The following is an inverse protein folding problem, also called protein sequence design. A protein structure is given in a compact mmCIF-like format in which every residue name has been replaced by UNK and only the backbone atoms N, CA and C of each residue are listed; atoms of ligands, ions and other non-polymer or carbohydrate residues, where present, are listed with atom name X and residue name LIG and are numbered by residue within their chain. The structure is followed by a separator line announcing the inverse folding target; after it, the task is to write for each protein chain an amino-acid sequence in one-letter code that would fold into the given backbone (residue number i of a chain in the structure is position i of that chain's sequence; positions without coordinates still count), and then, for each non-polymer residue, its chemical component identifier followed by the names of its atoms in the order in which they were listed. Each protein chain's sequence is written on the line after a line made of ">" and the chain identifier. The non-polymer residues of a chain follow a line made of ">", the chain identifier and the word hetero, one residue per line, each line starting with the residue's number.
data_IF_865962095713
#
_entry.id   IF_865962095713
#
_cell.length_a   1.000
_cell.length_b   1.000
_cell.length_c   1.000
_cell.angle_alpha   90.00
_cell.angle_beta   90.00
_cell.angle_gamma   90.00
#
_symmetry.space_group_name_H-M   'P 1'
#
loop_
_entity.id
_entity.type
_entity.pdbx_description
1 polymer ?
#
# COMPACT_ATOMS: atom_id res chain seq x y z
N UNK A 1 -25.35 19.58 -1.10
CA UNK A 1 -24.41 19.82 -2.14
C UNK A 1 -25.07 20.46 -3.24
N UNK A 2 -26.41 20.22 -3.89
CA UNK A 2 -27.23 20.37 -4.30
C UNK A 2 -28.00 22.32 -4.02
N UNK A 3 -28.33 22.44 -2.97
CA UNK A 3 -28.17 23.45 -2.31
C UNK A 3 -27.45 24.48 -2.07
N UNK A 4 -26.20 23.96 -2.10
CA UNK A 4 -25.27 24.97 -2.42
C UNK A 4 -24.97 25.50 -3.54
N UNK A 5 -25.09 25.04 -4.76
CA UNK A 5 -25.00 24.69 -6.04
C UNK A 5 -26.49 25.94 -6.25
N UNK A 6 -27.28 25.61 -5.60
CA UNK A 6 -28.94 26.65 -5.82
C UNK A 6 -28.55 27.71 -5.16
N UNK A 7 -27.94 28.11 -4.22
CA UNK A 7 -27.97 29.52 -3.76
C UNK A 7 -26.51 30.14 -4.12
N UNK A 8 -25.81 29.59 -4.82
CA UNK A 8 -24.51 29.76 -5.66
C UNK A 8 -25.32 30.48 -6.80
N UNK A 9 -25.79 29.72 -7.81
CA UNK A 9 -26.86 30.53 -8.88
C UNK A 9 -27.63 31.32 -8.63
N UNK A 10 -28.11 31.21 -7.73
CA UNK A 10 -29.01 32.64 -6.82
C UNK A 10 -28.57 34.02 -7.14
N UNK A 11 -27.44 34.09 -6.00
CA UNK A 11 -26.63 34.71 -5.45
C UNK A 11 -25.63 34.90 -6.95
N UNK A 12 -25.41 34.48 -8.27
CA UNK A 12 -25.06 34.56 -9.45
C UNK A 12 -25.78 35.73 -10.00
N UNK A 13 -26.78 34.78 -10.01
CA UNK A 13 -27.82 36.34 -11.09
C UNK A 13 -28.28 37.26 -10.03
N UNK A 14 -28.11 37.90 -8.73
CA UNK A 14 -28.16 38.92 -7.87
C UNK A 14 -27.01 39.47 -8.37
N UNK A 15 -26.07 39.12 -8.39
CA UNK A 15 -24.65 39.76 -8.44
C UNK A 15 -24.40 40.64 -9.60
N UNK A 16 -25.30 39.89 -11.52
CA UNK A 16 -25.21 40.04 -12.37
C UNK A 16 -25.98 41.27 -12.67
N UNK A 17 -27.36 41.58 -11.88
CA UNK A 17 -28.12 42.18 -11.38
C UNK A 17 -27.38 43.63 -10.65
N UNK A 18 -26.99 43.35 -9.63
CA UNK A 18 -25.74 44.01 -9.00
C UNK A 18 -24.88 45.13 -9.57
N UNK A 19 -24.32 43.88 -10.68
CA UNK A 19 -23.57 44.71 -11.89
C UNK A 19 -23.82 45.39 -12.73
N UNK A 20 -25.39 45.64 -13.39
CA UNK A 20 -25.97 45.93 -14.32
C UNK A 20 -26.45 47.45 -13.48
N UNK A 21 -27.01 47.35 -12.25
CA UNK A 21 -27.47 48.78 -11.69
C UNK A 21 -26.48 49.87 -11.16
N UNK A 22 -24.79 48.63 -10.66
CA UNK A 22 -23.96 49.89 -10.74
C UNK A 22 -23.25 50.60 -11.62
N UNK A 23 -23.25 49.72 -12.86
CA UNK A 23 -23.13 50.41 -13.85
C UNK A 23 -23.78 51.50 -14.40
N UNK A 24 -25.15 50.99 -14.36
CA UNK A 24 -26.31 52.52 -14.51
C UNK A 24 -26.37 53.35 -13.79
N UNK A 25 -25.88 53.14 -12.76
CA UNK A 25 -25.99 54.25 -11.62
C UNK A 25 -24.26 55.36 -12.15
N UNK A 26 -23.26 54.56 -12.32
CA UNK A 26 -22.10 54.94 -12.53
C UNK A 26 -22.00 56.04 -13.96
N UNK A 27 -22.95 55.62 -15.08
CA UNK A 27 -23.37 56.56 -15.80
C UNK A 27 -23.80 57.83 -16.08
N UNK A 28 -24.82 57.70 -14.56
CA UNK A 28 -25.50 59.02 -14.44
C UNK A 28 -24.26 60.26 -13.40
N UNK A 29 -23.94 59.67 -13.42
CA UNK A 29 -22.38 60.51 -12.47
C UNK A 29 -21.16 60.66 -13.08
N UNK A 30 -20.82 61.55 -13.86
CA UNK A 30 -19.69 62.16 -14.70
C UNK A 30 -18.66 61.68 -13.83
N UNK A 31 -18.41 62.08 -12.74
CA UNK A 31 -16.93 61.87 -11.77
C UNK A 31 -16.57 60.34 -11.50
N UNK A 32 -18.00 59.33 -11.66
CA UNK A 32 -17.22 57.97 -11.63
C UNK A 32 -17.21 57.37 -12.80
N UNK A 33 -17.84 58.43 -14.26
CA UNK A 33 -17.61 57.55 -15.34
C UNK A 33 -16.25 57.89 -16.48
N UNK A 34 -15.72 58.75 -16.14
CA UNK A 34 -14.69 59.40 -16.72
C UNK A 34 -13.07 59.13 -15.93
N UNK A 35 -12.46 58.08 -16.46
CA UNK A 35 -10.95 57.75 -15.63
C UNK A 35 -9.94 59.04 -15.79
N UNK A 36 -9.22 58.96 -15.09
CA UNK A 36 -8.51 59.81 -14.63
C UNK A 36 -6.68 59.58 -14.88
N UNK A 37 -6.26 60.49 -15.57
CA UNK A 37 -4.51 59.64 -15.94
C UNK A 37 -3.80 59.88 -14.41
N UNK A 38 -4.00 60.49 -13.29
CA UNK A 38 -3.26 60.90 -12.04
C UNK A 38 -3.96 59.60 -10.73
N UNK A 39 -2.73 59.11 -10.70
CA UNK A 39 -2.73 57.98 -9.15
C UNK A 39 -3.40 58.13 -8.35
N UNK A 40 -3.79 59.05 -8.04
CA UNK A 40 -4.13 59.64 -6.42
C UNK A 40 -5.65 60.00 -6.98
N UNK A 41 -6.16 60.12 -7.93
CA UNK A 41 -7.74 61.01 -8.08
C UNK A 41 -8.70 59.41 -8.87
N UNK A 42 -7.62 58.72 -9.52
CA UNK A 42 -8.15 57.27 -9.91
C UNK A 42 -8.52 56.23 -9.01
N UNK A 43 -7.26 56.35 -7.47
CA UNK A 43 -7.50 55.77 -6.44
C UNK A 43 -8.99 56.07 -5.89
N UNK A 44 -9.51 57.27 -5.75
CA UNK A 44 -10.39 57.89 -5.16
C UNK A 44 -11.56 57.98 -5.56
N UNK A 45 -11.76 57.75 -7.11
CA UNK A 45 -12.83 57.53 -7.91
C UNK A 45 -13.12 55.84 -8.04
N UNK A 46 -11.80 54.77 -7.91
CA UNK A 46 -12.35 53.49 -7.46
C UNK A 46 -12.49 53.14 -6.03
N UNK A 47 -12.28 53.73 -4.91
CA UNK A 47 -12.88 53.78 -3.70
C UNK A 47 -14.28 53.99 -4.00
N UNK A 48 -14.82 55.00 -4.57
CA UNK A 48 -16.01 55.86 -5.06
C UNK A 48 -17.12 55.11 -5.42
N UNK A 49 -16.48 53.90 -6.19
CA UNK A 49 -16.79 53.46 -7.23
C UNK A 49 -17.24 51.57 -6.35
N UNK A 50 -16.22 51.14 -5.90
CA UNK A 50 -16.62 50.28 -4.68
C UNK A 50 -17.22 50.29 -3.50
N UNK A 51 -17.37 51.42 -2.94
CA UNK A 51 -18.68 51.90 -2.20
C UNK A 51 -19.89 51.69 -2.58
N UNK A 52 -20.00 52.44 -4.15
CA UNK A 52 -21.21 52.36 -4.50
C UNK A 52 -21.77 50.76 -4.99
N UNK A 53 -20.50 49.95 -5.24
CA UNK A 53 -21.21 48.54 -5.95
C UNK A 53 -21.33 47.89 -4.55
N UNK A 54 -20.53 48.09 -3.23
CA UNK A 54 -21.51 47.62 -2.36
C UNK A 54 -22.84 48.04 -1.61
N UNK A 55 -23.31 49.32 -2.07
CA UNK A 55 -24.58 49.91 -1.33
C UNK A 55 -25.37 49.12 -2.11
N UNK A 56 -25.29 49.32 -3.76
CA UNK A 56 -26.11 48.61 -4.35
C UNK A 56 -26.24 47.08 -4.23
N UNK A 57 -25.09 46.22 -4.02
CA UNK A 57 -25.92 45.12 -3.48
C UNK A 57 -26.16 44.42 -2.37
N UNK A 58 -25.98 45.86 -1.49
CA UNK A 58 -26.83 45.60 0.17
C UNK A 58 -28.50 45.95 -0.36
N UNK A 59 -28.88 47.00 -1.15
CA UNK A 59 -30.18 47.21 -1.40
C UNK A 59 -30.38 46.07 -2.35
N UNK A 60 -30.02 45.78 -3.84
CA UNK A 60 -30.46 44.34 -4.39
C UNK A 60 -30.65 43.71 -3.53
N UNK A 61 -30.13 43.03 -2.40
CA UNK A 61 -29.84 41.44 -1.71
C UNK A 61 -31.43 41.66 -0.66
N UNK A 62 -31.12 43.28 -0.03
CA UNK A 62 -32.23 43.46 0.83
C UNK A 62 -33.64 43.61 -0.06
N UNK A 63 -33.69 44.24 -1.09
CA UNK A 63 -35.09 43.95 -1.93
C UNK A 63 -35.45 42.47 -2.53
N UNK A 64 -34.81 41.92 -2.72
CA UNK A 64 -34.91 40.61 -2.88
C UNK A 64 -34.72 39.35 -1.75
N UNK A 65 -35.01 39.88 -0.48
CA UNK A 65 -35.10 39.26 0.52
C UNK A 65 -33.68 38.21 0.54
N UNK A 66 -32.17 38.38 0.03
CA UNK A 66 -31.34 37.10 0.06
C UNK A 66 -30.71 36.84 0.87
N UNK A 67 -31.11 37.01 2.42
CA UNK A 67 -30.67 36.17 3.24
C UNK A 67 -29.76 34.95 3.19
N UNK A 68 -28.98 35.43 3.50
CA UNK A 68 -27.76 34.57 3.37
C UNK A 68 -27.85 33.34 4.48
N UNK A 69 -28.26 33.39 5.60
CA UNK A 69 -28.57 32.42 6.24
C UNK A 69 -30.01 31.18 5.85
N UNK A 70 -30.62 32.02 5.18
CA UNK A 70 -32.24 31.31 4.68
C UNK A 70 -31.98 31.08 3.42
N UNK A 71 -30.85 31.33 2.73
CA UNK A 71 -31.07 30.65 1.27
C UNK A 71 -30.73 29.24 1.01
N UNK A 72 -30.35 28.42 2.19
CA UNK A 72 -30.02 26.81 2.21
C UNK A 72 -31.17 26.11 2.54
N UNK A 73 -32.28 27.29 3.30
CA UNK A 73 -33.85 26.35 3.42
C UNK A 73 -34.64 25.94 2.51
N UNK A 74 -35.84 24.40 2.44
CA UNK A 74 -36.56 24.28 1.12
C UNK A 74 -37.44 25.68 0.73
N UNK A 75 -37.87 26.18 2.24
CA UNK A 75 -38.67 27.26 1.74
C UNK A 75 -38.24 28.45 1.43
N UNK A 76 -37.11 28.66 1.26
CA UNK A 76 -36.49 30.00 0.82
C UNK A 76 -37.42 30.99 -0.28
N UNK A 77 -38.24 31.58 -0.10
CA UNK A 77 -38.85 32.73 -1.36
C UNK A 77 -37.71 33.84 -1.49
N UNK A 78 -37.68 34.04 -2.62
CA UNK A 78 -37.66 35.09 -2.96
C UNK A 78 -38.60 36.50 -2.88
N UNK A 79 -37.73 37.30 -2.75
CA UNK A 79 -38.30 39.05 -1.93
C UNK A 79 -39.44 38.96 -1.16
N UNK A 80 -40.33 39.99 -0.45
CA UNK A 80 -40.81 40.06 0.62
C UNK A 80 -42.59 39.23 0.31
N UNK A 81 -42.87 38.57 0.91
CA UNK A 81 -44.02 37.95 0.66
C UNK A 81 -45.08 38.26 1.80
N UNK A 82 -46.34 38.29 1.72
CA UNK A 82 -47.38 38.86 3.00
C UNK A 82 -47.17 37.61 4.29
N UNK A 83 -46.96 36.33 3.97
CA UNK A 83 -46.79 35.29 4.89
C UNK A 83 -45.37 35.34 5.59
N UNK A 84 -44.75 36.32 5.98
CA UNK A 84 -43.42 36.48 6.08
C UNK A 84 -43.63 36.93 7.91
N UNK A 85 -44.64 36.67 8.18
CA UNK A 85 -44.82 37.80 9.68
C UNK A 85 -44.18 37.23 10.94
N UNK A 86 -43.73 35.69 10.58
CA UNK A 86 -43.28 35.92 12.22
C UNK A 86 -41.73 35.38 12.37
N UNK A 87 -41.00 35.80 11.12
CA UNK A 87 -39.10 35.62 10.81
C UNK A 87 -38.56 37.11 11.09
N UNK A 88 -37.24 36.10 11.90
CA UNK A 88 -36.34 37.49 12.93
C UNK A 88 -36.09 38.61 11.81
N UNK A 89 -36.92 39.72 12.03
CA UNK A 89 -36.85 40.71 11.19
C UNK A 89 -35.07 41.22 10.65
N UNK A 90 -34.35 40.80 12.33
CA UNK A 90 -32.98 41.54 12.65
C UNK A 90 -32.28 40.31 11.58
N UNK A 91 -32.49 39.65 11.83
CA UNK A 91 -31.79 38.37 10.89
C UNK A 91 -31.81 38.01 9.96
N UNK A 92 -33.03 38.51 9.26
CA UNK A 92 -33.26 38.99 7.49
C UNK A 92 -32.46 39.88 6.96
N UNK A 93 -32.72 41.39 7.80
CA UNK A 93 -31.44 42.36 7.64
C UNK A 93 -30.08 42.29 7.56
N UNK A 94 -29.83 41.27 8.75
CA UNK A 94 -28.29 41.29 8.78
C UNK A 94 -27.95 40.24 7.84
N UNK A 95 -28.42 39.31 7.36
CA UNK A 95 -28.08 38.01 6.83
C UNK A 95 -28.21 38.43 4.78
N UNK A 96 -28.76 39.41 4.85
CA UNK A 96 -29.13 40.12 3.63
C UNK A 96 -28.24 41.37 3.46
N UNK A 97 -27.75 42.09 4.43
CA UNK A 97 -26.38 42.83 4.17
C UNK A 97 -25.34 42.06 4.28
N UNK A 98 -24.72 41.24 4.70
CA UNK A 98 -24.11 39.88 4.21
C UNK A 98 -24.42 39.26 2.63
N UNK A 99 -25.05 39.21 2.38
CA UNK A 99 -25.27 38.83 1.18
C UNK A 99 -24.88 39.85 -0.10
N UNK A 100 -25.32 40.85 0.04
CA UNK A 100 -24.82 41.96 -0.76
C UNK A 100 -23.76 42.41 -0.92
N UNK A 101 -22.87 42.13 0.26
CA UNK A 101 -21.32 42.37 0.87
C UNK A 101 -20.86 41.04 -0.44
N UNK A 102 -21.45 39.97 -0.28
CA UNK A 102 -20.69 39.02 -1.84
C UNK A 102 -21.27 39.44 -2.82
N UNK A 103 -22.17 39.80 -2.91
CA UNK A 103 -22.86 40.66 -4.47
C UNK A 103 -21.99 41.63 -4.97
N UNK A 104 -20.90 42.11 -4.14
CA UNK A 104 -20.46 43.34 -4.83
C UNK A 104 -19.31 42.87 -5.30
N UNK A 105 -18.65 41.63 -5.05
CA UNK A 105 -17.69 40.71 -5.45
C UNK A 105 -17.72 40.86 -6.77
N UNK A 106 -18.89 40.68 -7.50
CA UNK A 106 -19.60 40.88 -9.43
C UNK A 106 -19.27 39.04 -9.81
N UNK A 107 -19.60 39.30 -10.61
CA UNK A 107 -20.27 37.98 -11.27
C UNK A 107 -19.43 36.66 -11.67
N UNK A 108 -17.68 37.28 -11.23
CA UNK A 108 -16.72 36.55 -12.26
C UNK A 108 -16.36 35.20 -10.71
N UNK A 109 -16.60 36.10 -9.17
CA UNK A 109 -16.68 35.52 -8.55
C UNK A 109 -17.27 34.41 -8.27
N UNK A 110 -18.52 34.27 -8.54
CA UNK A 110 -19.51 33.20 -8.44
C UNK A 110 -18.92 32.26 -9.66
N UNK A 111 -19.04 32.80 -10.53
CA UNK A 111 -18.90 31.77 -11.48
C UNK A 111 -17.75 30.83 -11.39
N UNK A 112 -16.70 31.08 -10.70
CA UNK A 112 -15.30 30.91 -10.33
C UNK A 112 -15.57 29.39 -9.31
N UNK A 113 -16.50 29.91 -7.86
CA UNK A 113 -17.32 29.50 -7.36
C UNK A 113 -18.32 28.03 -7.34
N UNK A 114 -19.23 28.23 -8.46
CA UNK A 114 -19.96 27.27 -8.92
C UNK A 114 -18.94 26.34 -10.10
N UNK A 115 -17.79 26.73 -10.70
CA UNK A 115 -16.98 25.62 -11.33
C UNK A 115 -16.75 24.61 -10.09
N UNK A 116 -15.54 25.17 -9.19
CA UNK A 116 -15.37 24.59 -7.78
C UNK A 116 -16.48 23.48 -7.02
N UNK A 117 -17.86 23.96 -7.25
CA UNK A 117 -18.44 23.16 -6.72
C UNK A 117 -19.05 22.02 -7.51
N UNK A 118 -19.32 22.21 -8.70
CA UNK A 118 -19.72 21.59 -9.62
C UNK A 118 -18.32 20.33 -9.89
N UNK A 119 -16.93 20.54 -9.70
CA UNK A 119 -16.23 19.75 -9.70
C UNK A 119 -16.05 18.55 -8.75
N UNK A 120 -16.73 19.46 -7.22
CA UNK A 120 -16.66 18.77 -6.11
C UNK A 120 -18.13 17.93 -6.18
N UNK A 121 -18.53 18.32 -6.95
CA UNK A 121 -19.94 17.33 -6.70
C UNK A 121 -19.45 16.17 -7.67
N UNK A 122 -18.87 16.53 -8.70
CA UNK A 122 -18.72 15.77 -10.02
C UNK A 122 -17.66 14.38 -8.86
N UNK A 123 -16.85 14.92 -8.23
CA UNK A 123 -15.88 13.80 -7.33
C UNK A 123 -16.40 12.92 -5.95
N UNK A 124 -17.44 13.33 -5.40
CA UNK A 124 -18.28 13.21 -4.49
C UNK A 124 -19.15 11.96 -5.11
N UNK A 125 -19.57 12.23 -6.00
CA UNK A 125 -20.63 11.04 -6.65
C UNK A 125 -19.05 9.96 -7.51
N UNK A 126 -17.88 10.12 -7.86
CA UNK A 126 -17.57 9.18 -8.35
C UNK A 126 -16.67 8.68 -6.93
N UNK A 127 -16.60 9.20 -5.76
CA UNK A 127 -16.18 8.81 -4.90
C UNK A 127 -17.32 7.81 -4.45
N UNK A 128 -18.35 8.21 -4.15
CA UNK A 128 -20.01 7.49 -3.57
C UNK A 128 -19.37 6.06 -4.25
N UNK A 129 -19.77 5.61 -5.39
CA UNK A 129 -19.96 5.12 -5.89
C UNK A 129 -18.76 3.37 -5.88
N UNK A 130 -17.78 3.83 -5.08
CA UNK A 130 -16.41 3.27 -4.34
C UNK A 130 -16.02 3.31 -3.04
N UNK A 131 -17.06 3.63 -2.29
CA UNK A 131 -16.60 3.93 -0.60
C UNK A 131 -15.88 2.82 -0.12
N UNK A 132 -14.28 2.34 -0.06
CA UNK A 132 -13.36 2.01 0.72
C UNK A 132 -12.29 2.43 1.24
N UNK A 133 -12.15 4.05 0.61
CA UNK A 133 -11.06 4.99 0.33
C UNK A 133 -10.83 6.61 0.32
N UNK A 134 -10.46 6.69 1.51
CA UNK A 134 -10.20 7.91 1.67
C UNK A 134 -9.45 8.32 1.34
N UNK A 135 -9.05 9.36 -0.04
CA UNK A 135 -8.60 10.33 -0.91
C UNK A 135 -8.75 11.84 -0.66
N UNK A 136 -7.38 11.93 -0.14
CA UNK A 136 -7.07 13.45 0.75
C UNK A 136 -7.09 14.97 -0.53
N UNK A 137 -6.91 14.10 -2.02
CA UNK A 137 -6.83 15.46 -2.72
C UNK A 137 -6.82 14.60 -4.46
N UNK A 138 -7.09 15.60 -5.55
CA UNK A 138 -7.71 14.88 -6.59
C UNK A 138 -6.01 14.20 -7.42
N UNK A 139 -5.17 14.59 -6.64
CA UNK A 139 -4.54 13.88 -7.34
C UNK A 139 -4.07 12.53 -6.98
N UNK A 140 -4.36 11.78 -5.91
CA UNK A 140 -4.44 10.87 -5.34
C UNK A 140 -5.48 9.55 -6.17
N UNK A 141 -6.39 10.56 -6.71
CA UNK A 141 -8.03 10.06 -6.90
C UNK A 141 -7.58 9.35 -8.39
N UNK A 142 -6.45 10.74 -9.29
CA UNK A 142 -5.69 10.19 -10.66
C UNK A 142 -4.71 9.54 -10.74
N UNK A 143 -4.37 9.49 -9.72
CA UNK A 143 -3.18 8.37 -9.53
C UNK A 143 -3.63 6.97 -9.09
N UNK A 144 -4.54 6.68 -8.68
CA UNK A 144 -5.47 5.14 -8.26
C UNK A 144 -6.11 5.16 -9.14
N UNK A 145 -6.85 6.28 -10.21
CA UNK A 145 -7.29 5.57 -11.62
C UNK A 145 -6.24 5.23 -12.53
N UNK A 146 -5.39 6.07 -12.50
CA UNK A 146 -3.94 5.13 -13.46
C UNK A 146 -3.40 3.75 -12.88
N UNK A 147 -3.18 3.53 -11.74
CA UNK A 147 -3.22 2.44 -11.37
C UNK A 147 -3.93 1.04 -11.16
N UNK A 148 -5.65 1.10 -11.41
CA UNK A 148 -6.20 0.52 -11.29
C UNK A 148 -6.45 0.40 -13.07
N UNK A 149 -6.31 1.10 -13.79
CA UNK A 149 -6.24 1.01 -15.10
C UNK A 149 -4.94 0.05 -15.62
N UNK A 150 -3.68 0.88 -15.36
CA UNK A 150 -2.43 0.05 -15.23
C UNK A 150 -2.79 -1.72 -15.24
N UNK A 151 -3.23 -1.99 -14.07
CA UNK A 151 -3.31 -3.24 -13.68
C UNK A 151 -4.26 -4.28 -15.04
N UNK A 152 -5.59 -3.70 -15.24
CA UNK A 152 -6.13 -4.08 -16.09
C UNK A 152 -5.60 -4.32 -17.51
N UNK A 153 -4.68 -3.38 -17.57
CA UNK A 153 -3.78 -3.72 -19.34
C UNK A 153 -2.78 -4.15 -19.02
N UNK A 154 -2.47 -4.72 -17.86
CA UNK A 154 -1.49 -5.55 -17.57
C UNK A 154 -2.18 -7.18 -17.93
N UNK A 155 -3.23 -7.45 -17.16
CA UNK A 155 -4.55 -8.39 -17.47
C UNK A 155 -4.59 -8.56 -18.91
N UNK A 156 -4.52 -7.75 -20.02
CA UNK A 156 -5.42 -7.49 -20.89
C UNK A 156 -3.88 -8.01 -21.55
N UNK A 157 -3.19 -7.27 -22.03
CA UNK A 157 -2.09 -7.55 -22.60
C UNK A 157 -0.87 -9.20 -22.04
N UNK A 158 -1.03 -9.64 -21.07
CA UNK A 158 -0.77 -11.27 -20.75
C UNK A 158 -1.80 -11.81 -21.49
N UNK A 159 -2.81 -11.85 -21.59
CA UNK A 159 -3.75 -12.62 -22.51
C UNK A 159 -3.47 -12.36 -23.75
N UNK A 160 -3.61 -11.17 -24.38
CA UNK A 160 -3.30 -10.61 -25.97
C UNK A 160 -2.09 -11.23 -26.32
N UNK A 161 -0.80 -11.30 -25.58
CA UNK A 161 0.55 -11.91 -25.78
C UNK A 161 1.04 -13.48 -25.57
N UNK A 162 0.56 -14.10 -24.43
CA UNK A 162 0.89 -15.21 -23.92
C UNK A 162 0.79 -16.55 -25.19
N UNK A 163 -0.45 -16.15 -25.70
CA UNK A 163 -0.69 -16.88 -27.18
C UNK A 163 0.18 -17.28 -28.02
N UNK A 164 1.13 -15.76 -28.49
CA UNK A 164 2.02 -16.00 -29.38
C UNK A 164 3.13 -16.77 -29.24
N UNK A 165 3.85 -17.33 -30.42
CA UNK A 165 4.91 -18.27 -30.77
C UNK A 165 6.19 -17.61 -30.45
N UNK A 166 7.02 -18.01 -29.58
CA UNK A 166 8.30 -17.23 -29.32
C UNK A 166 8.21 -15.78 -28.27
N UNK A 167 6.42 -15.86 -27.60
CA UNK A 167 6.55 -14.70 -26.62
C UNK A 167 7.44 -15.10 -25.40
N UNK A 168 8.30 -14.10 -24.78
CA UNK A 168 8.98 -14.11 -23.37
C UNK A 168 8.32 -13.12 -22.60
N UNK A 169 7.94 -11.59 -22.63
CA UNK A 169 7.32 -10.65 -21.70
C UNK A 169 7.91 -9.49 -22.00
N UNK A 170 7.21 -8.41 -21.35
CA UNK A 170 6.83 -7.35 -22.07
C UNK A 170 6.99 -6.06 -21.08
N UNK A 171 7.57 -4.93 -21.41
CA UNK A 171 7.88 -3.81 -20.55
C UNK A 171 6.44 -2.43 -20.98
N UNK A 172 5.69 -2.20 -20.56
CA UNK A 172 4.97 -1.57 -20.28
C UNK A 172 5.27 0.63 -20.12
N UNK A 173 5.29 1.27 -21.10
CA UNK A 173 5.57 2.41 -20.61
C UNK A 173 4.03 2.81 -20.92
N UNK A 174 3.57 2.96 -19.81
CA UNK A 174 2.22 3.73 -19.96
C UNK A 174 2.03 5.16 -20.37
N UNK A 175 3.21 6.03 -19.94
CA UNK A 175 2.80 7.36 -20.64
C UNK A 175 3.41 7.58 -21.66
N UNK A 176 4.01 7.04 -22.36
CA UNK A 176 4.35 6.99 -23.83
C UNK A 176 3.82 6.44 -24.80
N UNK A 177 2.79 5.31 -24.31
CA UNK A 177 1.72 4.33 -24.92
C UNK A 177 2.68 3.60 -25.56
N UNK A 178 3.89 3.07 -25.19
CA UNK A 178 4.82 2.40 -25.73
C UNK A 178 4.30 0.81 -24.88
N UNK A 179 4.48 -0.38 -25.67
CA UNK A 179 4.74 -1.65 -25.14
C UNK A 179 6.01 -2.17 -25.93
N UNK A 180 7.41 -2.59 -25.48
CA UNK A 180 8.18 -3.04 -25.52
C UNK A 180 7.83 -4.72 -25.50
N UNK A 181 7.85 -5.78 -26.60
CA UNK A 181 7.67 -7.22 -26.81
C UNK A 181 9.00 -7.88 -26.75
N UNK A 182 9.24 -8.73 -25.99
CA UNK A 182 10.45 -9.50 -25.86
C UNK A 182 10.06 -11.22 -26.43
N UNK A 183 10.61 -11.57 -28.03
CA UNK A 183 10.46 -12.56 -28.36
C UNK A 183 11.71 -13.16 -28.99
N UNK A 184 11.25 -14.33 -29.18
CA UNK A 184 12.46 -15.24 -29.26
C UNK A 184 12.61 -14.75 -30.95
N UNK A 185 13.98 -15.00 -31.52
CA UNK A 185 14.06 -14.47 -32.74
C UNK A 185 13.39 -15.72 -34.08
N UNK A 186 13.21 -15.06 -34.49
CA UNK A 186 12.08 -15.57 -35.88
C UNK A 186 10.42 -15.72 -35.83
N UNK A 187 10.05 -15.08 -34.53
CA UNK A 187 8.94 -15.00 -34.31
C UNK A 187 8.38 -13.86 -34.87
N UNK A 188 7.23 -13.82 -36.04
CA UNK A 188 6.57 -12.78 -36.89
C UNK A 188 5.32 -12.33 -36.42
N UNK A 189 4.95 -12.85 -35.17
CA UNK A 189 2.87 -12.78 -35.22
C UNK A 189 2.78 -12.14 -34.55
N UNK A 190 3.17 -11.15 -34.14
CA UNK A 190 2.87 -9.60 -33.20
C UNK A 190 2.41 -8.48 -33.54
N UNK A 191 1.28 -8.11 -33.48
CA UNK A 191 0.78 -7.00 -34.10
C UNK A 191 1.22 -5.54 -33.04
N UNK A 192 1.88 -4.78 -34.37
CA UNK A 192 2.85 -3.49 -34.14
C UNK A 192 1.59 -2.27 -33.27
N UNK A 193 0.70 -2.47 -32.59
CA UNK A 193 -0.79 -1.80 -31.96
C UNK A 193 -1.40 -2.70 -31.28
N UNK A 194 -1.90 -2.48 -29.90
CA UNK A 194 -2.64 -2.89 -29.07
C UNK A 194 -3.57 -1.87 -28.93
N UNK A 195 -5.22 -2.12 -29.56
CA UNK A 195 -6.09 -1.16 -28.76
C UNK A 195 -6.37 -2.02 -27.10
N UNK A 196 -6.89 -0.82 -26.29
CA UNK A 196 -6.96 -1.03 -25.19
C UNK A 196 -8.15 -0.23 -24.54
N UNK A 197 -9.34 -0.43 -24.26
CA UNK A 197 -10.14 -0.16 -24.05
C UNK A 197 -10.17 -0.23 -23.18
N UNK A 198 -10.22 1.15 -21.67
CA UNK A 198 -10.12 1.60 -20.40
C UNK A 198 -11.37 1.18 -19.73
N UNK A 199 -11.17 0.95 -18.51
CA UNK A 199 -12.57 0.96 -17.35
C UNK A 199 -14.19 2.46 -17.72
N UNK A 200 -13.02 3.38 -18.12
CA UNK A 200 -13.78 4.39 -18.11
C UNK A 200 -14.53 4.49 -20.00
N UNK A 201 -14.66 3.44 -20.34
CA UNK A 201 -14.99 3.24 -22.08
C UNK A 201 -13.62 4.32 -22.87
N UNK A 202 -12.72 4.47 -22.70
CA UNK A 202 -11.80 5.46 -23.66
C UNK A 202 -11.20 4.31 -24.10
N UNK A 203 -10.79 4.48 -25.51
CA UNK A 203 -10.05 3.64 -26.41
C UNK A 203 -8.67 4.22 -26.29
N UNK A 204 -7.54 3.46 -25.89
CA UNK A 204 -5.99 3.86 -26.08
C UNK A 204 -5.63 3.28 -27.25
N UNK A 205 -4.76 3.39 -27.99
CA UNK A 205 -3.71 2.61 -28.77
C UNK A 205 -2.11 2.39 -28.48
N UNK A 206 -1.91 1.69 -27.87
CA UNK A 206 -0.37 1.10 -27.49
C UNK A 206 0.17 0.55 -28.88
N UNK A 207 1.55 1.33 -29.31
CA UNK A 207 2.73 1.11 -29.90
C UNK A 207 3.28 -0.11 -29.74
N UNK A 208 3.48 -1.14 -30.31
CA UNK A 208 3.96 -2.70 -30.06
C UNK A 208 5.45 -2.08 -30.37
N UNK A 209 6.49 -2.60 -29.58
CA UNK A 209 7.84 -2.52 -30.44
C UNK A 209 8.56 -3.97 -29.93
N UNK A 210 8.75 -4.71 -31.11
CA UNK A 210 9.03 -6.07 -30.77
C UNK A 210 10.52 -5.94 -31.05
N UNK A 211 10.91 -7.18 -30.26
CA UNK A 211 12.63 -7.10 -29.34
C UNK A 211 12.65 -8.14 -29.91
N UNK A 212 13.75 -8.82 -30.62
CA UNK A 212 13.73 -10.46 -30.92
C UNK A 212 15.08 -10.55 -30.01
N UNK A 213 15.19 -11.67 -29.08
CA UNK A 213 16.48 -11.74 -28.46
C UNK A 213 16.70 -13.42 -28.88
N UNK A 214 18.14 -13.80 -29.00
CA UNK A 214 18.68 -15.20 -29.09
C UNK A 214 18.69 -15.64 -28.02
N UNK A 215 18.68 -15.22 -27.12
CA UNK A 215 19.12 -15.49 -24.92
C UNK A 215 17.74 -15.88 -24.79
N UNK A 216 17.90 -17.67 -24.56
CA UNK A 216 16.71 -17.64 -23.02
C UNK A 216 17.19 -16.94 -22.09
N UNK A 217 15.83 -16.51 -21.82
CA UNK A 217 15.79 -16.11 -20.36
C UNK A 217 16.27 -17.37 -19.29
N UNK A 218 17.76 -17.23 -19.17
CA UNK A 218 18.34 -18.08 -18.21
C UNK A 218 17.34 -17.41 -16.83
N UNK A 219 17.23 -18.23 -15.53
CA UNK A 219 16.79 -17.78 -14.58
C UNK A 219 18.68 -17.44 -14.17
N UNK A 220 19.06 -16.06 -13.77
CA UNK A 220 20.13 -16.52 -13.21
C UNK A 220 19.82 -16.92 -12.08
N UNK A 221 20.43 -18.32 -11.88
CA UNK A 221 20.12 -19.14 -10.69
C UNK A 221 20.52 -19.13 -9.17
N UNK A 222 19.45 -17.56 -8.50
CA UNK A 222 20.31 -17.19 -7.53
C UNK A 222 20.24 -18.74 -6.60
N UNK A 223 21.83 -19.04 -6.29
CA UNK A 223 21.79 -20.05 -5.24
C UNK A 223 21.28 -19.50 -4.25
N UNK A 224 20.06 -20.15 -4.14
CA UNK A 224 19.94 -20.18 -2.14
C UNK A 224 20.50 -20.56 -1.39
N UNK A 225 20.30 -19.64 -0.17
CA UNK A 225 21.41 -19.55 0.93
C UNK A 225 20.51 -20.06 2.64
N UNK A 226 21.40 -20.56 3.02
CA UNK A 226 20.32 -20.21 4.81
C UNK A 226 20.43 -18.96 4.85
N UNK A 227 19.20 -18.25 5.89
CA UNK A 227 19.27 -17.07 6.15
C UNK A 227 17.65 -16.25 5.02
N UNK A 228 18.34 -16.76 3.74
CA UNK A 228 17.73 -16.07 2.43
C UNK A 228 16.47 -16.08 2.70
N UNK A 229 15.34 -15.13 2.32
CA UNK A 229 13.89 -14.40 2.31
C UNK A 229 13.22 -15.68 1.78
N UNK A 230 11.85 -16.09 2.53
CA UNK A 230 10.96 -17.33 1.69
C UNK A 230 9.71 -16.62 2.19
N UNK A 231 8.42 -17.07 1.12
CA UNK A 231 7.47 -16.58 1.93
C UNK A 231 6.57 -17.71 0.91
N UNK A 232 5.49 -17.75 1.44
CA UNK A 232 4.12 -18.55 0.53
C UNK A 232 3.67 -17.60 -0.63
N UNK A 233 3.55 -18.05 -1.95
CA UNK A 233 3.36 -17.11 -3.21
C UNK A 233 1.87 -16.91 -3.28
N UNK A 234 0.76 -17.28 -1.71
CA UNK A 234 -1.11 -16.72 -1.62
C UNK A 234 -0.49 -16.19 -0.24
N UNK A 235 0.89 -16.16 0.37
CA UNK A 235 0.57 -14.86 1.49
C UNK A 235 -0.57 -14.34 2.16
N UNK A 236 -1.00 -15.14 3.54
CA UNK A 236 -2.09 -13.62 3.79
C UNK A 236 -1.75 -12.63 4.29
N UNK A 237 -1.91 -11.42 3.40
CA UNK A 237 -1.50 -9.95 3.82
C UNK A 237 0.04 -9.91 3.26
N UNK A 238 0.57 -9.45 2.43
CA UNK A 238 2.03 -9.23 1.25
C UNK A 238 3.47 -8.67 2.36
N UNK A 239 3.51 -9.71 3.47
CA UNK A 239 3.97 -9.43 4.37
C UNK A 239 4.74 -10.31 5.19
N UNK A 240 4.13 -11.87 5.43
CA UNK A 240 4.29 -12.86 5.96
C UNK A 240 5.89 -13.30 5.42
N UNK A 241 6.97 -13.22 5.55
CA UNK A 241 8.32 -13.78 5.47
C UNK A 241 8.90 -14.35 6.64
N UNK A 242 9.67 -15.15 6.05
CA UNK A 242 10.68 -15.82 7.51
C UNK A 242 11.87 -16.25 6.52
N UNK A 243 13.14 -16.99 7.50
CA UNK A 243 14.26 -17.08 6.84
C UNK A 243 14.08 -18.76 6.80
N UNK A 244 14.91 -18.91 5.80
CA UNK A 244 15.42 -20.63 4.96
C UNK A 244 16.33 -20.63 6.59
N UNK A 245 15.75 -22.10 7.14
CA UNK A 245 17.28 -22.33 8.28
C UNK A 245 18.27 -22.89 7.68
N UNK A 246 18.14 -24.41 7.06
CA UNK A 246 19.38 -25.42 6.26
C UNK A 246 18.54 -26.32 5.13
N UNK A 247 18.87 -26.55 4.01
CA UNK A 247 18.73 -28.08 3.72
C UNK A 247 19.19 -29.03 4.59
N UNK A 248 18.02 -29.99 4.77
CA UNK A 248 17.98 -31.23 5.47
C UNK A 248 17.56 -32.77 4.69
N UNK A 249 17.86 -33.60 5.25
CA UNK A 249 17.58 -34.87 4.76
C UNK A 249 16.98 -35.80 5.86
N UNK A 250 16.25 -36.40 4.83
CA UNK A 250 15.21 -37.73 5.88
C UNK A 250 16.39 -39.09 6.19
N UNK A 251 16.25 -38.86 7.32
CA UNK A 251 17.61 -40.37 8.12
C UNK A 251 17.22 -41.16 7.10
N UNK A 252 16.16 -41.63 6.67
CA UNK A 252 16.34 -43.53 5.51
C UNK A 252 16.00 -43.03 4.48
N UNK A 253 15.24 -41.94 3.90
CA UNK A 253 15.16 -41.97 2.77
C UNK A 253 16.48 -41.25 1.81
N UNK A 254 17.10 -40.24 2.36
CA UNK A 254 17.98 -38.45 2.53
C UNK A 254 17.36 -37.69 1.09
N UNK A 255 15.52 -38.09 1.44
CA UNK A 255 15.03 -36.98 0.48
C UNK A 255 15.43 -35.33 0.93
N UNK A 256 16.02 -34.73 0.07
CA UNK A 256 16.63 -33.39 0.64
C UNK A 256 15.03 -32.72 0.50
N UNK A 257 14.98 -31.30 1.78
CA UNK A 257 13.76 -30.64 2.01
C UNK A 257 14.76 -29.27 2.34
N UNK A 258 13.88 -28.17 2.62
CA UNK A 258 14.34 -27.33 3.24
C UNK A 258 13.61 -27.31 4.47
N UNK A 259 14.28 -26.72 5.56
CA UNK A 259 14.01 -26.82 6.89
C UNK A 259 13.37 -24.87 6.84
N UNK A 260 12.19 -24.18 7.78
CA UNK A 260 12.14 -23.47 8.09
C UNK A 260 10.80 -23.34 9.27
N UNK A 261 10.27 -22.34 9.90
CA UNK A 261 8.75 -22.30 10.49
C UNK A 261 7.87 -22.59 10.08
N UNK A 262 6.76 -23.01 10.10
CA UNK A 262 5.69 -23.18 9.39
C UNK A 262 4.92 -21.88 9.46
N UNK A 263 4.74 -20.53 10.53
CA UNK A 263 3.82 -19.73 10.79
C UNK A 263 4.43 -18.49 9.63
N UNK A 264 5.74 -18.62 8.81
CA UNK A 264 6.54 -17.89 7.88
C UNK A 264 6.31 -18.21 6.60
N UNK A 265 5.15 -19.71 6.36
CA UNK A 265 4.83 -20.05 5.14
C UNK A 265 3.28 -20.18 5.36
N UNK A 266 2.57 -19.91 5.93
CA UNK A 266 1.11 -20.26 6.58
C UNK A 266 0.37 -19.51 5.69
N UNK A 267 -0.82 -19.99 5.14
CA UNK A 267 -1.56 -19.76 4.32
C UNK A 267 -3.17 -19.44 5.35
N UNK A 268 -4.06 -18.63 5.15
CA UNK A 268 -5.40 -18.43 5.52
C UNK A 268 -6.05 -19.64 5.33
N UNK A 269 -5.81 -20.59 4.52
CA UNK A 269 -6.76 -21.80 4.15
C UNK A 269 -6.09 -23.17 4.55
N UNK A 270 -4.86 -23.14 5.47
CA UNK A 270 -4.03 -23.79 6.16
C UNK A 270 -4.39 -24.01 7.71
N UNK A 271 -4.96 -25.16 8.26
CA UNK A 271 -4.99 -25.23 9.39
C UNK A 271 -3.24 -25.62 10.08
N UNK A 272 -3.47 -24.99 11.53
CA UNK A 272 -2.12 -24.80 12.71
C UNK A 272 -1.53 -26.50 13.38
N UNK A 273 -2.71 -27.05 13.27
CA UNK A 273 -3.21 -28.49 14.13
C UNK A 273 -2.64 -29.24 13.04
N UNK A 274 -3.07 -30.00 11.95
CA UNK A 274 -2.89 -30.69 10.52
C UNK A 274 -2.51 -29.75 9.55
N UNK A 275 -1.66 -30.50 8.80
CA UNK A 275 -1.11 -29.93 7.47
C UNK A 275 -2.05 -30.56 6.64
N UNK A 276 -2.77 -30.38 5.74
CA UNK A 276 -3.17 -30.40 4.74
C UNK A 276 -3.27 -29.64 3.52
N UNK A 277 -2.16 -30.16 2.48
CA UNK A 277 -2.38 -29.61 1.43
C UNK A 277 -3.87 -29.10 0.38
N UNK A 278 -3.42 -27.47 0.28
CA UNK A 278 -4.49 -27.32 -0.20
C UNK A 278 -4.53 -26.76 -2.14
N UNK A 279 -3.44 -27.12 -2.56
CA UNK A 279 -2.90 -26.81 -3.91
C UNK A 279 -2.38 -24.89 -3.27
N UNK A 280 -1.70 -24.52 -2.34
CA UNK A 280 -1.42 -23.28 -2.37
C UNK A 280 -0.43 -23.13 -1.48
N UNK A 281 0.68 -24.71 -1.82
CA UNK A 281 1.94 -24.62 -1.05
C UNK A 281 3.29 -23.90 -1.96
N UNK A 282 3.23 -23.44 -2.92
CA UNK A 282 4.08 -22.72 -3.54
C UNK A 282 4.72 -21.88 -2.38
N UNK A 283 6.21 -22.31 -2.37
CA UNK A 283 7.28 -20.90 -1.85
C UNK A 283 7.90 -20.50 -2.72
N UNK A 284 8.00 -18.94 -2.44
CA UNK A 284 8.78 -17.67 -3.23
C UNK A 284 9.73 -17.27 -2.14
N UNK A 285 10.59 -16.58 -3.13
CA UNK A 285 11.64 -15.81 -2.68
C UNK A 285 11.09 -14.04 -2.85
N UNK A 286 11.00 -13.92 -1.54
CA UNK A 286 9.84 -12.35 -2.01
C UNK A 286 10.23 -11.37 -2.81
N UNK A 287 11.50 -11.17 -3.23
CA UNK A 287 12.14 -9.84 -3.59
C UNK A 287 11.79 -10.06 -5.21
N UNK A 288 12.13 -11.38 -5.78
CA UNK A 288 12.36 -11.73 -7.05
C UNK A 288 10.75 -12.78 -7.77
N UNK A 289 10.14 -13.49 -6.71
CA UNK A 289 9.05 -14.43 -6.74
C UNK A 289 9.68 -15.68 -7.68
N UNK A 290 11.05 -15.96 -7.47
CA UNK A 290 11.02 -17.49 -8.07
C UNK A 290 10.47 -18.20 -6.89
N UNK A 291 10.19 -19.01 -7.81
CA UNK A 291 9.46 -20.28 -6.89
C UNK A 291 10.76 -21.32 -6.54
N UNK A 292 10.64 -21.22 -5.33
CA UNK A 292 11.50 -22.13 -4.96
C UNK A 292 11.31 -23.32 -3.96
N UNK A 293 9.94 -24.02 -4.30
CA UNK A 293 9.45 -25.22 -3.97
C UNK A 293 8.27 -25.09 -3.39
N UNK A 294 7.25 -26.42 -3.04
CA UNK A 294 6.30 -26.07 -2.01
C UNK A 294 6.64 -27.04 -1.01
N UNK A 295 5.70 -26.64 0.05
CA UNK A 295 4.79 -27.44 1.39
C UNK A 295 4.78 -28.39 1.39
N UNK A 296 5.99 -29.95 1.88
CA UNK A 296 5.57 -30.68 1.37
C UNK A 296 4.83 -31.63 3.00
N UNK A 297 5.30 -30.81 4.23
CA UNK A 297 4.79 -30.92 5.27
C UNK A 297 5.03 -29.61 6.12
N UNK A 298 4.01 -29.67 7.37
CA UNK A 298 4.43 -28.37 8.35
C UNK A 298 3.42 -29.26 9.03
N UNK A 299 3.80 -28.22 10.53
CA UNK A 299 2.77 -29.00 11.68
C UNK A 299 3.41 -27.62 12.81
N UNK A 300 2.25 -27.36 13.53
CA UNK A 300 2.38 -26.35 14.72
C UNK A 300 1.69 -27.38 15.83
N UNK A 301 2.32 -27.73 16.79
CA UNK A 301 1.74 -27.78 18.71
C UNK A 301 2.47 -27.37 19.38
N UNK A 302 2.17 -27.47 20.68
CA UNK A 302 3.17 -27.30 21.86
C UNK A 302 4.80 -26.92 21.65
N UNK A 303 5.16 -27.75 21.16
CA UNK A 303 6.65 -28.37 21.00
C UNK A 303 7.27 -27.60 19.58
N UNK A 304 5.97 -27.54 18.75
CA UNK A 304 6.95 -27.58 16.97
C UNK A 304 5.73 -26.31 16.69
N UNK A 305 6.67 -25.92 15.67
CA UNK A 305 6.43 -24.73 14.69
C UNK A 305 7.42 -24.62 13.39
N UNK A 306 7.08 -25.86 12.52
CA UNK A 306 8.09 -26.48 11.57
C UNK A 306 6.81 -26.43 10.06
N UNK A 307 8.31 -26.32 9.70
CA UNK A 307 8.04 -26.53 7.80
C UNK A 307 9.22 -27.51 6.89
N UNK A 308 8.55 -28.03 6.19
CA UNK A 308 9.62 -28.79 5.17
C UNK A 308 9.23 -28.68 3.21
N UNK A 309 9.78 -27.79 3.38
CA UNK A 309 10.27 -27.60 1.82
C UNK A 309 10.55 -28.42 0.38
N UNK A 310 9.92 -29.15 0.00
CA UNK A 310 10.37 -30.01 -1.24
C UNK A 310 11.19 -28.74 -2.47
N UNK A 311 12.31 -28.42 -2.22
CA UNK A 311 12.77 -27.81 -3.40
C UNK A 311 12.41 -28.32 -4.64
N UNK A 312 12.41 -27.43 -5.77
CA UNK A 312 11.83 -27.72 -7.31
C UNK A 312 13.51 -28.01 -7.71
N UNK A 313 13.33 -28.32 -8.85
CA UNK A 313 14.66 -29.47 -9.90
C UNK A 313 16.11 -28.36 -9.89
N UNK A 314 15.15 -27.59 -10.15
CA UNK A 314 15.78 -26.13 -11.18
C UNK A 314 16.68 -24.70 -9.78
N UNK A 315 16.41 -25.27 -8.23
CA UNK A 315 17.01 -24.28 -7.35
C UNK A 315 17.75 -25.48 -6.83
N UNK A 316 18.99 -24.45 -6.84
CA UNK A 316 20.27 -24.63 -6.56
C UNK A 316 20.26 -24.69 -5.01
N UNK A 317 20.99 -25.14 -3.75
CA UNK A 317 21.36 -24.44 -2.34
C UNK A 317 22.61 -24.21 -2.15
N UNK A 318 22.92 -23.34 -1.75
CA UNK A 318 24.60 -23.75 -0.83
C UNK A 318 24.45 -24.09 0.36
N UNK A 319 25.55 -24.83 1.01
CA UNK A 319 25.56 -25.14 2.12
C UNK A 319 26.24 -24.31 3.41
N UNK A 320 26.60 -23.19 2.68
CA UNK A 320 27.08 -21.70 3.39
C UNK A 320 26.27 -20.57 4.03
N UNK A 321 26.61 -20.86 4.82
CA UNK A 321 25.64 -19.58 6.02
C UNK A 321 26.20 -18.29 5.91
N UNK A 322 25.38 -17.52 4.85
CA UNK A 322 26.59 -16.32 4.85
C UNK A 322 27.11 -15.65 6.47
N UNK A 323 28.16 -15.15 6.08
CA UNK A 323 29.06 -14.37 7.23
C UNK A 323 29.26 -16.19 8.64
N UNK A 324 29.06 -17.19 8.46
CA UNK A 324 29.06 -18.05 9.02
C UNK A 324 29.72 -19.62 7.92
N UNK A 325 30.29 -20.31 9.11
CA UNK A 325 30.25 -20.97 8.97
C UNK A 325 29.52 -22.52 8.39
N UNK A 326 29.14 -23.27 7.53
CA UNK A 326 28.37 -24.75 7.32
C UNK A 326 28.60 -25.56 9.08
N UNK A 327 27.14 -25.48 9.30
CA UNK A 327 26.61 -26.56 10.60
C UNK A 327 28.04 -27.75 10.41
N UNK A 328 28.77 -27.93 11.41
CA UNK A 328 30.03 -29.51 11.51
C UNK A 328 28.75 -30.46 11.97
N UNK A 329 27.29 -30.58 12.36
CA UNK A 329 26.47 -31.04 12.96
C UNK A 329 25.36 -30.43 13.67
N UNK A 330 24.40 -31.29 14.73
CA UNK A 330 23.77 -30.54 15.98
C UNK A 330 24.24 -30.70 16.91
N UNK A 331 24.17 -30.36 18.07
CA UNK A 331 24.40 -30.46 18.85
C UNK A 331 23.34 -29.76 19.99
N UNK A 332 22.74 -30.90 21.17
CA UNK A 332 21.83 -30.08 21.99
C UNK A 332 22.50 -29.21 23.33
N UNK A 333 21.98 -28.46 23.62
CA UNK A 333 21.77 -27.52 24.71
C UNK A 333 21.42 -28.04 26.27
N UNK A 334 22.23 -27.68 27.05
CA UNK A 334 21.94 -28.04 28.41
C UNK A 334 21.95 -27.00 29.40
N UNK A 335 22.06 -27.18 30.45
CA UNK A 335 22.15 -26.48 31.80
C UNK A 335 23.72 -25.92 31.88
N UNK A 336 24.56 -26.63 31.30
CA UNK A 336 25.99 -25.81 31.54
C UNK A 336 25.92 -24.73 30.42
N UNK A 337 25.53 -24.81 29.29
CA UNK A 337 25.19 -23.84 28.27
C UNK A 337 25.01 -22.52 28.77
N UNK A 338 23.60 -22.91 29.58
CA UNK A 338 23.04 -21.51 30.35
C UNK A 338 24.06 -21.14 31.20
N UNK A 339 25.07 -21.94 32.24
CA UNK A 339 25.53 -21.24 33.21
C UNK A 339 26.65 -20.82 32.67
N UNK A 340 27.29 -20.96 31.29
CA UNK A 340 28.52 -20.37 30.67
C UNK A 340 28.13 -19.34 29.61
N UNK A 341 27.03 -19.13 29.99
CA UNK A 341 26.30 -18.57 28.64
C UNK A 341 26.68 -18.78 27.29
N UNK A 342 26.80 -19.35 26.86
CA UNK A 342 27.43 -20.40 25.45
C UNK A 342 27.08 -19.28 24.65
N UNK A 343 28.12 -18.60 23.54
CA UNK A 343 27.79 -18.11 22.22
C UNK A 343 27.18 -18.68 21.23
N UNK A 344 26.18 -17.79 20.82
CA UNK A 344 25.22 -17.74 19.28
C UNK A 344 25.18 -17.37 18.83
N UNK A 345 25.14 -17.68 17.08
CA UNK A 345 25.34 -16.97 16.74
C UNK A 345 23.81 -16.88 15.22
N UNK A 346 23.48 -16.16 14.33
CA UNK A 346 22.63 -16.11 13.65
C UNK A 346 22.85 -15.16 12.03
N UNK A 347 22.62 -15.26 11.06
CA UNK A 347 22.43 -14.45 10.51
C UNK A 347 21.20 -13.63 9.82
N UNK A 348 21.53 -12.51 10.56
CA UNK A 348 19.96 -12.05 11.18
C UNK A 348 19.92 -11.20 9.51
N UNK A 349 18.60 -10.14 9.11
CA UNK A 349 17.91 -9.48 8.46
C UNK A 349 18.77 -8.43 8.94
N UNK A 350 18.87 -7.73 9.56
CA UNK A 350 19.50 -6.38 10.90
C UNK A 350 21.01 -5.58 10.43
N UNK A 351 21.96 -7.03 9.80
CA UNK A 351 23.17 -6.63 9.23
C UNK A 351 23.54 -7.48 8.30
N UNK A 352 23.86 -7.04 7.26
CA UNK A 352 24.38 -7.94 5.90
C UNK A 352 25.63 -7.93 6.18
N UNK A 353 26.65 -7.43 6.56
CA UNK A 353 28.19 -7.38 6.77
C UNK A 353 28.82 -7.99 8.54
N UNK A 354 28.16 -8.51 8.98
CA UNK A 354 27.81 -9.15 10.46
C UNK A 354 26.83 -10.00 10.96
N UNK A 355 27.37 -11.24 11.48
CA UNK A 355 26.64 -12.08 12.34
C UNK A 355 26.00 -11.35 13.72
N UNK A 356 24.80 -11.58 14.03
CA UNK A 356 24.35 -11.68 15.07
C UNK A 356 24.94 -12.22 16.53
N UNK A 357 25.07 -11.56 17.14
CA UNK A 357 25.47 -12.75 18.29
C UNK A 357 24.95 -12.52 19.38
N UNK A 358 24.96 -13.59 20.42
CA UNK A 358 23.67 -13.52 21.62
C UNK A 358 24.36 -14.61 22.73
N UNK A 359 23.63 -15.02 23.63
CA UNK A 359 24.06 -15.91 24.97
C UNK A 359 22.90 -17.04 25.20
N UNK A 360 22.88 -17.65 25.53
CA UNK A 360 21.89 -18.73 25.72
C UNK A 360 21.62 -18.41 27.77
N UNK A 361 20.43 -18.01 27.61
CA UNK A 361 19.98 -17.17 28.46
C UNK A 361 19.49 -18.46 29.71
N UNK A 362 18.62 -19.18 29.17
CA UNK A 362 17.63 -19.95 29.41
C UNK A 362 17.49 -21.24 28.77
N UNK A 363 16.72 -22.41 29.44
CA UNK A 363 16.34 -23.77 28.01
C UNK A 363 14.92 -24.05 29.01
N UNK A 364 14.34 -24.49 28.62
CA UNK A 364 12.94 -25.58 28.52
C UNK A 364 11.91 -24.39 29.01
N UNK A 365 12.02 -23.05 28.33
CA UNK A 365 11.01 -22.21 28.43
C UNK A 365 9.70 -22.48 27.78
N UNK A 366 8.83 -21.89 28.24
CA UNK A 366 7.51 -21.91 27.74
C UNK A 366 7.29 -20.44 27.15
N UNK A 367 6.77 -19.99 25.87
CA UNK A 367 6.23 -18.64 25.38
C UNK A 367 5.12 -18.84 24.36
N UNK A 368 4.41 -17.74 25.06
CA UNK A 368 2.97 -16.89 24.28
C UNK A 368 3.05 -16.53 23.10
N UNK A 369 2.94 -17.21 22.07
CA UNK A 369 3.47 -16.29 20.62
C UNK A 369 2.52 -16.31 20.08
N UNK A 370 1.74 -14.77 19.39
CA UNK A 370 0.84 -14.49 18.47
C UNK A 370 1.31 -14.68 17.45
N UNK A 371 0.57 -15.42 16.67
CA UNK A 371 0.61 -16.31 15.01
C UNK A 371 -0.18 -15.02 13.90
N UNK A 372 0.46 -15.36 12.97
CA UNK A 372 -0.26 -14.39 11.48
C UNK A 372 -1.88 -14.43 11.44
N UNK A 373 -2.44 -15.29 12.43
CA UNK A 373 -3.89 -15.60 12.67
C UNK A 373 -4.34 -14.58 13.68
N UNK A 374 -4.06 -14.17 13.96
CA UNK A 374 -4.04 -12.72 15.15
C UNK A 374 -4.09 -13.42 16.52
N UNK A 375 -4.11 -15.18 16.41
CA UNK A 375 -4.06 -16.06 18.05
C UNK A 375 -3.03 -16.11 18.57
N UNK A 376 -3.39 -15.89 20.16
CA UNK A 376 -1.92 -16.00 20.73
C UNK A 376 -2.10 -18.41 20.98
N UNK A 377 -0.59 -17.96 20.64
CA UNK A 377 -0.35 -20.14 21.14
C UNK A 377 0.64 -20.35 22.24
N UNK A 378 0.68 -20.85 22.79
CA UNK A 378 1.73 -21.10 23.80
C UNK A 378 2.75 -22.11 23.17
N UNK A 379 4.18 -21.97 23.17
CA UNK A 379 5.08 -23.00 22.33
C UNK A 379 6.28 -23.33 23.38
N UNK A 380 6.61 -24.33 24.12
CA UNK A 380 7.60 -25.06 25.24
C UNK A 380 8.27 -25.46 24.49
N UNK A 381 9.47 -25.92 25.78
CA UNK A 381 11.08 -26.16 25.90
C UNK A 381 11.77 -26.05 24.63
N UNK A 382 11.81 -24.13 24.53
CA UNK A 382 12.41 -23.49 23.92
C UNK A 382 13.94 -23.05 25.00
N UNK A 383 14.80 -22.63 23.89
CA UNK A 383 16.09 -22.02 24.01
C UNK A 383 15.90 -20.42 24.31
N UNK A 384 15.97 -19.94 25.28
CA UNK A 384 15.67 -18.34 25.83
C UNK A 384 17.61 -17.70 25.28
N UNK A 385 17.48 -16.66 24.02
CA UNK A 385 19.17 -16.28 23.74
C UNK A 385 18.81 -14.81 24.13
N UNK A 386 19.82 -14.39 24.81
CA UNK A 386 19.96 -12.73 25.03
C UNK A 386 20.68 -11.87 24.28
N UNK A 387 20.52 -10.73 23.32
CA UNK A 387 21.67 -10.11 22.48
C UNK A 387 23.13 -10.12 23.59
N UNK A 388 24.43 -9.68 22.51
CA UNK A 388 25.36 -9.15 23.29
C UNK A 388 25.12 -7.41 22.82
N UNK A 389 24.82 -6.65 23.78
CA UNK A 389 24.88 -5.53 23.61
C UNK A 389 23.05 -5.07 23.35
N UNK A 390 23.40 -3.59 22.69
CA UNK A 390 21.82 -2.98 22.40
C UNK A 390 21.13 -3.35 21.70
N UNK A 391 21.89 -4.06 20.62
CA UNK A 391 20.64 -4.85 19.44
C UNK A 391 20.35 -6.02 19.56
N UNK A 392 18.78 -5.80 18.95
CA UNK A 392 18.16 -7.51 19.22
C UNK A 392 19.31 -8.61 18.41
N UNK A 393 19.14 -9.40 18.86
CA UNK A 393 19.32 -10.85 18.83
C UNK A 393 19.21 -11.39 16.98
N UNK A 394 17.77 -11.28 17.09
CA UNK A 394 16.86 -11.39 15.96
C UNK A 394 15.21 -10.39 15.85
N UNK A 395 15.04 -9.96 14.53
CA UNK A 395 14.34 -9.17 14.20
C UNK A 395 13.03 -9.81 13.70
N UNK A 396 11.90 -9.44 12.90
CA UNK A 396 10.59 -9.78 12.19
C UNK A 396 11.45 -10.26 11.11
N UNK A 397 11.06 -11.22 10.64
CA UNK A 397 11.65 -11.99 9.17
C UNK A 397 12.68 -12.93 9.33
N UNK A 398 13.14 -13.31 10.52
CA UNK A 398 14.60 -14.03 11.01
C UNK A 398 13.87 -15.45 11.64
N UNK A 399 12.44 -15.30 11.75
CA UNK A 399 11.88 -16.56 11.52
C UNK A 399 12.07 -17.56 10.83
N UNK A 400 12.85 -18.90 11.09
CA UNK A 400 13.48 -20.26 10.31
C UNK A 400 15.08 -19.93 10.50
N UNK A 401 15.43 -18.87 10.64
CA UNK A 401 17.02 -19.04 10.36
C UNK A 401 17.52 -19.96 11.34
N UNK A 402 18.48 -20.50 11.13
CA UNK A 402 19.10 -21.91 11.94
C UNK A 402 20.10 -20.76 12.86
N UNK A 403 19.90 -21.28 14.09
CA UNK A 403 20.89 -20.75 15.31
C UNK A 403 22.18 -21.61 15.38
N UNK A 404 23.82 -21.34 15.24
CA UNK A 404 25.00 -22.00 15.62
C UNK A 404 25.33 -21.55 16.90
N UNK A 405 26.23 -22.74 17.31
CA UNK A 405 26.77 -22.72 18.88
C UNK A 405 28.53 -21.46 18.48
N UNK A 406 28.93 -21.18 19.11
CA UNK A 406 30.75 -20.52 18.74
C UNK A 406 31.11 -21.76 18.65
N UNK A 407 31.06 -23.08 18.39
CA UNK A 407 31.84 -24.41 18.01
C UNK A 407 31.05 -24.39 16.69
N UNK A 408 30.41 -24.23 16.10
CA UNK A 408 29.88 -24.49 14.55
C UNK A 408 28.81 -25.94 14.99
N UNK A 409 28.06 -25.83 15.28
CA UNK A 409 27.12 -26.84 15.89
C UNK A 409 25.73 -26.45 15.25
N UNK A 410 24.41 -26.75 14.63
CA UNK A 410 23.28 -26.03 14.80
C UNK A 410 22.59 -26.24 16.44
N UNK A 411 21.99 -25.64 17.13
CA UNK A 411 21.54 -25.52 18.36
C UNK A 411 19.29 -25.94 17.80
N UNK A 412 19.21 -25.21 17.00
CA UNK A 412 18.02 -24.56 16.65
C UNK A 412 17.47 -23.60 15.56
N UNK A 413 16.63 -23.46 15.32
CA UNK A 413 15.87 -22.57 14.38
C UNK A 413 15.04 -20.85 15.54
N UNK A 414 15.34 -19.69 14.75
CA UNK A 414 14.49 -18.92 15.63
C UNK A 414 12.87 -19.10 15.39
N UNK A 415 12.41 -19.15 16.55
CA UNK A 415 10.74 -19.24 16.16
C UNK A 415 9.89 -17.49 16.71
N UNK A 416 10.59 -16.48 17.54
CA UNK A 416 9.86 -15.77 18.34
C UNK A 416 11.04 -15.02 18.90
N UNK A 417 10.42 -13.66 19.07
CA UNK A 417 11.63 -12.43 19.77
C UNK A 417 10.71 -11.41 19.84
N UNK A 418 11.41 -10.39 20.91
CA UNK A 418 10.49 -9.18 21.37
C UNK A 418 11.66 -7.85 20.72
N UNK A 419 11.94 -8.16 19.52
CA UNK A 419 13.19 -6.87 18.92
C UNK A 419 13.59 -6.22 19.79
N UNK A 420 14.11 -7.24 21.50
CA UNK A 420 14.62 -6.01 22.00
C UNK A 420 15.99 -6.18 23.26
N UNK A 421 15.47 -7.30 23.81
CA UNK A 421 16.17 -8.28 24.04
C UNK A 421 16.42 -9.75 24.56
N UNK A 422 14.99 -10.54 23.75
CA UNK A 422 14.84 -11.89 23.98
C UNK A 422 14.52 -12.72 22.79
N UNK A 423 15.53 -13.35 21.92
CA UNK A 423 15.08 -14.49 21.22
C UNK A 423 14.62 -15.93 21.55
N UNK A 424 13.83 -16.59 20.92
CA UNK A 424 13.14 -17.82 21.46
C UNK A 424 13.46 -19.10 20.38
N UNK A 425 14.44 -19.74 20.39
CA UNK A 425 14.56 -20.96 19.22
C UNK A 425 13.91 -22.33 19.65
N UNK A 426 13.35 -23.38 18.85
CA UNK A 426 13.08 -24.40 19.06
C UNK A 426 14.05 -25.08 18.81
N UNK A 427 14.51 -26.24 19.56
CA UNK A 427 15.79 -26.83 19.65
C UNK A 427 15.80 -27.63 18.62
N UNK A 428 17.01 -28.19 18.21
CA UNK A 428 17.18 -28.63 16.29
C UNK A 428 17.00 -30.08 17.03
N UNK A 429 17.16 -30.89 18.55
CA UNK A 429 16.44 -32.13 18.75
C UNK A 429 15.30 -32.53 18.20
N UNK A 430 14.52 -31.29 19.28
CA UNK A 430 12.67 -31.72 19.03
C UNK A 430 12.91 -31.80 17.79
N UNK A 431 13.57 -30.56 16.76
CA UNK A 431 12.69 -31.00 15.13
C UNK A 431 13.30 -32.69 14.75
N UNK A 432 14.45 -32.74 14.82
CA UNK A 432 14.98 -34.31 14.27
C UNK A 432 14.44 -35.19 14.85
N UNK A 433 14.36 -35.68 15.94
CA UNK A 433 13.70 -36.72 16.76
C UNK A 433 12.04 -36.67 16.28
N UNK A 434 11.32 -35.41 16.36
CA UNK A 434 10.05 -35.74 15.48
C UNK A 434 9.77 -36.02 14.49
N UNK A 435 10.65 -35.63 13.40
CA UNK A 435 10.37 -35.30 11.69
C UNK A 435 11.43 -36.73 11.28
N UNK A 436 12.08 -37.47 12.06
CA UNK A 436 13.33 -38.23 11.52
C UNK A 436 14.42 -37.64 10.27
N UNK A 437 14.67 -36.59 10.82
CA UNK A 437 16.05 -36.14 9.52
C UNK A 437 17.07 -35.68 10.14
N UNK A 438 18.05 -35.14 9.40
CA UNK A 438 19.81 -34.79 9.85
C UNK A 438 19.90 -33.87 8.90
N UNK A 439 20.91 -32.74 9.55
CA UNK A 439 21.63 -31.86 8.80
C UNK A 439 22.06 -32.62 7.45
N UNK A 440 21.59 -31.84 6.20
CA UNK A 440 22.74 -32.33 5.28
C UNK A 440 24.97 -31.63 5.08
N UNK A 441 25.63 -32.55 4.34
CA UNK A 441 26.63 -32.85 5.17
C UNK A 441 27.15 -32.03 3.51
#
# INVERSE_FOLDING_TARGET
>A
MDRIIEATLILLILSLITEKVSNFIKMQFQGLYLKYRESQIEKEREKKIQTLTIVVGVVVALLAKANLFLLYDDKFELFWTHTSEKENILSNIIGSIIAGLFLSLGSKFFHDLLDMLLQVKNLKRKLNDKADWEFENIQQVDGYIKSQDISHLKDYLNNTFKGNEGFLFYELDYENQVIKVFVRTGSTDIQNVVPYKSKLGKTRLFKVEVIETDSEIKTLGQVLRPSDEIANNDAYRNSLKGSIAYPVVGYEDNTSYILTCYHTIWNQGHNWDIFIPIGKEEIVHPLNGLSIGSVVYAFKNSWLDVALIKPNNDVDFALQIPLLEAPKGTREIDALDVERKTTVYIKSSLDNNKASSGYINDTGVMSYIRYPDGRIRSLENLIKVKPYGTRPFSTSGDSGSLVLDQWGYAIGIVVAGNEIDTTFIIPISTIFDNLNLKIKQ
#
